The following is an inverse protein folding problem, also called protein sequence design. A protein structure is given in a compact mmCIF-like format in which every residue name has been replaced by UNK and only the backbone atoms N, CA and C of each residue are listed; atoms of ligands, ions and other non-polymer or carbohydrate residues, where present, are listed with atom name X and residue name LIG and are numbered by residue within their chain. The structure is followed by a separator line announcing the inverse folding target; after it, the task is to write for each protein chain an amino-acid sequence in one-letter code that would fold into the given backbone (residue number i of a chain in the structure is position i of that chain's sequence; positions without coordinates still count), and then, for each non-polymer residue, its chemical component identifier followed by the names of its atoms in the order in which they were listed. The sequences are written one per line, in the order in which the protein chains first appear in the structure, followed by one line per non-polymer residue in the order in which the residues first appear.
data_IF_008968648413
#
_entry.id   IF_008968648413
#
_cell.length_a   1.000
_cell.length_b   1.000
_cell.length_c   1.000
_cell.angle_alpha   90.00
_cell.angle_beta   90.00
_cell.angle_gamma   90.00
#
_symmetry.space_group_name_H-M   'P 1'
#
loop_
_entity.id
_entity.type
_entity.pdbx_description
1 polymer ?
#
# COMPACT_ATOMS: atom_id res chain seq x y z
N UNK A 1 -7.89 24.20 -24.21
CA UNK A 1 -7.72 23.19 -23.73
C UNK A 1 -7.12 23.47 -21.94
N UNK A 2 -7.39 23.77 -21.13
CA UNK A 2 -6.66 24.32 -19.71
C UNK A 2 -6.58 22.71 -19.61
N UNK A 3 -5.28 22.51 -18.77
CA UNK A 3 -4.86 21.71 -18.16
C UNK A 3 -5.72 21.48 -16.45
N UNK A 4 -6.64 21.28 -16.72
CA UNK A 4 -7.20 20.73 -15.01
C UNK A 4 -6.25 20.02 -14.13
N UNK A 5 -5.61 18.98 -14.36
CA UNK A 5 -4.67 18.44 -13.61
C UNK A 5 -3.74 19.28 -13.16
N UNK A 6 -3.57 20.41 -13.27
CA UNK A 6 -2.17 21.37 -12.23
C UNK A 6 -2.92 22.98 -11.99
N UNK A 7 -4.33 22.69 -11.44
CA UNK A 7 -4.68 23.75 -10.86
C UNK A 7 -4.31 24.08 -9.28
N UNK A 8 -3.76 25.10 -8.76
CA UNK A 8 -3.02 25.47 -7.51
C UNK A 8 -3.91 25.24 -6.28
N UNK A 9 -5.26 24.69 -6.84
CA UNK A 9 -5.98 24.24 -6.05
C UNK A 9 -5.74 22.61 -5.39
N UNK A 10 -5.59 22.05 -6.41
CA UNK A 10 -5.10 20.41 -6.14
C UNK A 10 -4.04 20.29 -5.64
N UNK A 11 -3.01 21.63 -6.05
CA UNK A 11 -2.19 21.42 -4.82
C UNK A 11 -2.05 21.72 -3.38
N UNK A 12 -2.76 22.22 -3.36
CA UNK A 12 -3.30 22.99 -2.29
C UNK A 12 -4.08 21.86 -0.84
N UNK A 13 -5.40 21.40 -1.77
CA UNK A 13 -6.05 20.15 -1.11
C UNK A 13 -6.20 19.06 -1.21
N UNK A 14 -5.01 18.86 -1.89
CA UNK A 14 -4.56 17.14 -1.79
C UNK A 14 -3.63 16.71 -0.55
N UNK A 15 -2.82 17.61 -0.02
CA UNK A 15 -1.90 17.54 1.15
C UNK A 15 -2.86 17.56 2.78
N UNK A 16 -3.68 18.68 2.27
CA UNK A 16 -4.67 18.93 3.65
C UNK A 16 -5.68 17.41 3.95
N UNK A 17 -5.89 17.17 2.80
CA UNK A 17 -7.00 15.91 2.62
C UNK A 17 -6.52 14.53 3.52
N UNK A 18 -5.05 14.30 2.61
CA UNK A 18 -4.64 12.95 2.88
C UNK A 18 -3.70 13.19 4.47
N UNK A 19 -3.26 14.28 4.83
CA UNK A 19 -2.96 14.29 6.51
C UNK A 19 -4.44 14.02 7.59
N UNK A 20 -5.38 14.69 6.64
CA UNK A 20 -6.50 14.72 7.70
C UNK A 20 -7.27 13.24 7.77
N UNK A 21 -6.96 12.72 6.61
CA UNK A 21 -7.78 11.34 6.24
C UNK A 21 -6.84 10.46 7.07
N UNK A 22 -5.51 10.52 7.26
CA UNK A 22 -4.15 9.49 7.88
C UNK A 22 -4.25 9.95 9.01
N UNK A 23 -4.67 11.56 9.65
CA UNK A 23 -4.89 11.69 11.60
C UNK A 23 -6.08 10.70 11.84
N UNK A 24 -6.88 11.01 10.98
CA UNK A 24 -8.30 10.14 11.33
C UNK A 24 -8.73 8.30 11.25
N UNK A 25 -7.28 7.84 10.42
CA UNK A 25 -7.31 6.64 9.99
C UNK A 25 -6.68 6.63 11.39
N UNK A 26 -5.58 6.87 11.68
CA UNK A 26 -4.72 6.49 12.77
C UNK A 26 -5.78 6.35 14.14
N UNK A 27 -6.44 7.66 14.29
CA UNK A 27 -6.99 7.97 15.79
C UNK A 27 -7.89 6.70 15.99
N UNK A 28 -8.77 6.31 14.51
CA UNK A 28 -9.62 5.14 14.22
C UNK A 28 -8.94 3.99 14.91
N UNK A 29 -7.71 3.93 14.00
CA UNK A 29 -6.76 2.34 14.44
C UNK A 29 -6.29 2.53 15.70
N UNK A 30 -6.04 3.81 16.59
CA UNK A 30 -5.88 3.84 18.40
C UNK A 30 -6.81 3.10 19.04
N UNK A 31 -8.01 3.87 18.89
CA UNK A 31 -9.54 3.42 19.07
C UNK A 31 -10.01 2.10 18.83
N UNK A 32 -9.73 0.91 18.33
CA UNK A 32 -9.74 -0.32 17.54
C UNK A 32 -9.18 -0.70 18.96
N UNK A 33 -7.76 -0.66 18.94
CA UNK A 33 -6.58 -1.07 19.42
C UNK A 33 -7.21 -1.16 21.40
N UNK A 34 -7.66 0.49 21.78
CA UNK A 34 -7.99 0.61 22.80
C UNK A 34 -9.72 -0.82 23.25
N UNK A 35 -9.99 -0.40 22.30
CA UNK A 35 -11.48 -1.38 22.85
C UNK A 35 -11.34 -2.85 22.54
N UNK A 36 -10.62 -3.52 21.41
CA UNK A 36 -9.63 -4.24 21.84
C UNK A 36 -8.84 -4.92 23.35
N UNK A 37 -8.56 -4.06 23.61
CA UNK A 37 -7.79 -4.54 24.81
C UNK A 37 -8.96 -4.34 26.20
N UNK A 38 -9.44 -3.32 25.92
CA UNK A 38 -10.39 -3.08 27.30
C UNK A 38 -11.39 -3.99 27.30
N UNK A 39 -12.47 -4.11 25.97
CA UNK A 39 -13.91 -4.37 25.81
C UNK A 39 -13.72 -6.02 25.49
N UNK A 40 -12.49 -6.94 25.53
CA UNK A 40 -12.46 -8.50 25.23
C UNK A 40 -12.74 -9.33 26.11
N UNK A 41 -13.96 -10.03 26.18
CA UNK A 41 -13.62 -10.81 27.26
C UNK A 41 -12.95 -12.11 27.25
N UNK A 42 -12.30 -12.90 28.46
CA UNK A 42 -11.08 -13.48 28.66
C UNK A 42 -11.40 -14.65 28.07
N UNK A 43 -12.81 -15.37 28.04
CA UNK A 43 -13.21 -16.38 27.03
C UNK A 43 -12.19 -16.20 25.45
N UNK A 44 -12.11 -14.88 24.92
CA UNK A 44 -11.74 -14.40 23.48
C UNK A 44 -10.56 -14.30 23.74
N UNK A 45 -9.65 -14.45 24.98
CA UNK A 45 -8.34 -13.33 24.94
C UNK A 45 -7.09 -14.17 24.00
N UNK A 46 -7.30 -15.39 23.31
CA UNK A 46 -6.20 -15.52 22.33
C UNK A 46 -7.03 -14.94 21.18
N UNK A 47 -8.28 -15.00 20.93
CA UNK A 47 -8.29 -14.12 19.66
C UNK A 47 -7.68 -12.54 19.83
N UNK A 48 -8.11 -12.09 20.98
CA UNK A 48 -8.19 -10.83 21.19
C UNK A 48 -5.92 -10.65 20.68
N UNK A 49 -5.43 -11.46 21.53
CA UNK A 49 -4.20 -11.17 21.25
C UNK A 49 -3.19 -11.53 19.57
N UNK A 50 -4.38 -11.89 19.00
CA UNK A 50 -3.67 -11.91 17.03
C UNK A 50 -4.93 -10.44 16.65
N UNK A 51 -5.39 -10.28 17.05
CA UNK A 51 -6.34 -9.12 17.07
C UNK A 51 -5.82 -7.77 16.93
N UNK A 52 -5.07 -7.91 18.17
CA UNK A 52 -4.17 -7.22 18.77
C UNK A 52 -3.16 -6.88 17.55
N UNK A 53 -2.07 -7.93 17.43
CA UNK A 53 -0.51 -8.19 16.70
C UNK A 53 -1.27 -7.34 14.82
N UNK A 54 -2.35 -7.98 14.79
CA UNK A 54 -2.65 -7.56 13.52
C UNK A 54 -3.27 -5.51 13.46
N UNK A 55 -3.80 -5.28 14.58
CA UNK A 55 -4.29 -3.89 14.45
C UNK A 55 -3.21 -2.88 14.43
N UNK A 56 -2.01 -3.88 15.71
CA UNK A 56 -0.49 -2.74 15.49
C UNK A 56 0.16 -3.07 13.83
N UNK A 57 0.03 -4.01 13.40
CA UNK A 57 0.70 -3.68 12.17
C UNK A 57 -0.24 -3.26 11.04
N UNK A 58 -1.20 -3.06 11.16
CA UNK A 58 -1.94 -2.11 10.46
C UNK A 58 -1.57 -0.45 10.82
N UNK A 59 -1.86 -0.39 12.01
CA UNK A 59 -1.13 1.08 12.69
C UNK A 59 0.32 1.28 12.19
N UNK A 60 1.43 0.58 12.08
CA UNK A 60 2.45 0.94 11.83
C UNK A 60 2.79 0.56 10.73
N UNK A 61 1.81 0.65 9.42
CA UNK A 61 1.88 0.52 8.15
C UNK A 61 1.34 1.78 7.72
N UNK A 62 -0.07 2.37 8.24
CA UNK A 62 -0.64 3.67 8.04
C UNK A 62 0.01 4.66 8.39
N UNK A 63 0.92 4.69 9.27
CA UNK A 63 2.08 5.55 10.40
C UNK A 63 2.80 6.05 8.98
N UNK A 64 3.73 4.54 8.42
CA UNK A 64 4.38 4.69 7.57
C UNK A 64 4.10 5.27 5.88
N UNK A 65 2.73 5.14 5.70
CA UNK A 65 1.57 5.77 5.14
C UNK A 65 1.45 7.51 4.89
N UNK A 66 1.37 7.89 6.11
CA UNK A 66 1.05 8.91 6.28
C UNK A 66 2.10 9.72 6.13
N UNK A 67 3.58 9.01 7.40
CA UNK A 67 4.77 10.17 7.16
C UNK A 67 5.58 9.93 6.58
N UNK A 68 6.13 8.89 5.55
CA UNK A 68 6.89 8.45 4.96
C UNK A 68 6.70 8.64 3.44
N UNK A 69 5.20 8.13 3.10
CA UNK A 69 4.82 8.43 1.74
C UNK A 69 3.65 9.44 1.51
N UNK A 70 3.31 9.99 2.37
CA UNK A 70 2.36 11.06 2.25
C UNK A 70 2.92 12.25 1.45
N UNK A 71 4.36 12.63 2.26
CA UNK A 71 4.91 13.47 1.17
C UNK A 71 5.07 13.19 -0.29
N UNK A 72 5.51 12.18 -0.51
CA UNK A 72 5.60 11.57 -1.61
C UNK A 72 4.89 11.63 -2.93
N UNK A 73 3.66 11.11 -2.72
CA UNK A 73 2.67 11.28 -3.30
C UNK A 73 1.57 12.53 -3.82
N UNK A 74 2.10 13.32 -3.10
CA UNK A 74 1.31 14.48 -2.96
C UNK A 74 1.69 15.90 -3.43
N UNK A 75 2.87 16.02 -3.48
CA UNK A 75 3.48 16.64 -4.78
C UNK A 75 3.75 16.22 -6.04
N UNK A 76 3.15 16.68 -7.16
CA UNK A 76 3.77 16.20 -8.11
C UNK A 76 4.85 16.67 -8.57
N UNK A 77 5.63 17.50 -7.69
CA UNK A 77 6.85 18.29 -7.41
C UNK A 77 7.97 17.47 -7.93
N UNK A 78 8.06 16.51 -6.92
CA UNK A 78 8.94 15.73 -6.34
C UNK A 78 9.53 14.89 -7.69
N UNK A 79 8.83 14.24 -8.72
CA UNK A 79 9.10 14.28 -9.54
C UNK A 79 10.23 15.15 -10.61
N UNK A 80 9.98 16.61 -9.92
CA UNK A 80 10.73 17.34 -11.33
C UNK A 80 11.83 17.98 -9.55
N UNK A 81 11.67 17.91 -8.32
CA UNK A 81 12.49 18.23 -7.67
C UNK A 81 12.79 17.32 -6.24
N UNK A 82 13.39 15.93 -6.38
CA UNK A 82 13.17 14.83 -5.45
C UNK A 82 14.67 14.95 -4.96
N UNK A 83 14.37 15.71 -3.86
CA UNK A 83 15.86 16.09 -2.79
C UNK A 83 15.91 15.24 -1.33
N UNK A 84 15.53 13.73 -1.78
CA UNK A 84 15.49 13.18 -0.59
C UNK A 84 17.47 11.94 -0.77
N UNK A 85 16.96 11.31 0.21
CA UNK A 85 18.34 10.48 0.08
C UNK A 85 18.60 9.77 -1.33
N UNK A 86 17.21 8.90 -1.52
CA UNK A 86 17.13 7.82 -2.95
C UNK A 86 17.01 8.84 -4.43
N UNK A 87 16.84 10.06 -3.91
CA UNK A 87 16.11 11.15 -5.41
C UNK A 87 16.94 11.81 -5.68
N UNK A 88 18.72 11.46 -5.11
CA UNK A 88 19.74 12.13 -6.12
C UNK A 88 19.87 11.77 -7.90
N UNK A 89 19.38 10.49 -7.87
CA UNK A 89 19.47 9.76 -9.29
C UNK A 89 18.21 9.41 -10.00
N UNK A 90 17.97 9.61 -11.41
CA UNK A 90 16.91 9.37 -12.26
C UNK A 90 16.35 7.74 -11.70
N UNK A 91 17.20 7.19 -11.53
CA UNK A 91 17.35 5.94 -11.16
C UNK A 91 16.65 5.24 -9.54
N UNK A 92 16.41 6.44 -9.12
CA UNK A 92 16.27 6.04 -7.36
C UNK A 92 15.08 6.86 -7.06
N UNK A 93 14.99 7.80 -8.36
CA UNK A 93 13.15 8.37 -8.25
C UNK A 93 11.95 6.86 -8.62
N UNK A 94 12.51 5.97 -9.24
CA UNK A 94 11.84 4.82 -10.53
C UNK A 94 11.92 3.86 -8.83
N UNK A 95 12.71 3.10 -8.68
CA UNK A 95 13.04 2.82 -7.39
C UNK A 95 12.36 2.58 -5.95
N UNK A 96 12.53 4.21 -5.69
CA UNK A 96 11.35 4.90 -4.83
C UNK A 96 9.51 4.26 -5.24
N UNK A 97 8.64 4.89 -6.06
CA UNK A 97 7.87 4.41 -6.82
C UNK A 97 7.35 2.73 -6.64
N UNK A 98 8.48 2.09 -6.97
CA UNK A 98 8.28 0.26 -7.49
C UNK A 98 8.32 0.17 -5.79
N UNK A 99 8.96 0.64 -4.64
CA UNK A 99 9.65 0.25 -3.32
C UNK A 99 8.01 0.51 -2.92
N UNK A 100 7.21 1.64 -3.34
CA UNK A 100 6.21 2.00 -2.47
C UNK A 100 4.71 1.51 -3.01
N UNK A 101 4.80 0.72 -4.23
CA UNK A 101 3.76 -0.30 -4.55
C UNK A 101 4.15 -1.20 -3.94
N UNK A 102 5.26 -2.01 -3.40
CA UNK A 102 5.40 -3.01 -3.57
C UNK A 102 5.28 -3.12 -1.74
N UNK A 103 5.29 -1.85 -0.97
CA UNK A 103 4.81 -2.00 0.45
C UNK A 103 3.28 -2.29 0.46
N UNK A 104 2.95 -1.28 -0.57
CA UNK A 104 1.00 -1.80 -0.56
C UNK A 104 0.44 -2.64 -0.37
N UNK A 105 1.26 -3.22 -1.50
CA UNK A 105 0.64 -5.12 -1.97
C UNK A 105 1.07 -5.66 -0.41
N UNK A 106 1.92 -5.65 -0.04
CA UNK A 106 2.60 -6.30 0.91
C UNK A 106 2.07 -6.01 2.09
N UNK A 107 1.26 -5.16 2.23
CA UNK A 107 0.36 -4.77 3.33
C UNK A 107 -0.89 -5.25 3.23
N UNK A 108 -1.94 -5.21 1.91
CA UNK A 108 -3.03 -5.48 1.65
C UNK A 108 -2.71 -7.24 1.60
N UNK A 109 -1.63 -7.70 1.31
CA UNK A 109 -1.27 -9.33 1.77
C UNK A 109 -1.84 -9.79 3.19
N UNK A 110 -1.04 -8.79 3.67
CA UNK A 110 -0.75 -9.59 5.17
C UNK A 110 -2.13 -9.17 6.01
N UNK A 111 -3.11 -7.95 5.76
CA UNK A 111 -4.58 -8.09 5.96
C UNK A 111 -5.13 -8.62 5.16
N UNK A 112 -5.14 -9.44 4.18
CA UNK A 112 -6.19 -10.61 3.45
C UNK A 112 -5.33 -11.77 4.40
N UNK A 113 -3.91 -12.01 4.28
CA UNK A 113 -3.71 -13.33 4.76
C UNK A 113 -4.18 -13.15 6.56
N UNK A 114 -4.50 -12.00 7.29
CA UNK A 114 -4.93 -11.77 8.24
C UNK A 114 -6.61 -12.65 8.77
N UNK A 115 -7.21 -11.54 7.63
CA UNK A 115 -8.92 -11.53 7.46
C UNK A 115 -9.05 -13.44 7.32
N UNK A 116 -7.97 -13.83 6.67
CA UNK A 116 -8.34 -15.34 5.76
C UNK A 116 -8.05 -16.47 6.94
N UNK A 117 -7.25 -15.77 7.53
CA UNK A 117 -6.52 -16.27 9.28
C UNK A 117 -8.13 -16.46 10.31
N UNK A 118 -7.94 -15.46 10.70
CA UNK A 118 -9.64 -15.25 11.23
C UNK A 118 -11.23 -15.67 10.82
N UNK A 119 -11.13 -15.78 9.84
CA UNK A 119 -12.28 -16.54 8.89
C UNK A 119 -11.91 -17.72 9.39
N UNK A 120 -10.93 -18.56 9.12
CA UNK A 120 -10.53 -20.37 9.30
C UNK A 120 -10.68 -20.96 11.14
N UNK A 121 -9.88 -19.90 11.91
CA UNK A 121 -10.05 -19.90 13.57
C UNK A 121 -11.59 -20.09 14.08
N UNK A 122 -12.58 -19.13 12.91
CA UNK A 122 -14.06 -18.93 13.45
C UNK A 122 -14.43 -20.36 12.73
N UNK A 123 -14.48 -20.51 11.43
CA UNK A 123 -15.17 -21.70 10.88
C UNK A 123 -14.77 -22.91 11.73
N UNK A 124 -13.86 -22.96 11.93
CA UNK A 124 -12.93 -24.11 13.48
C UNK A 124 -14.00 -24.29 14.50
N UNK A 125 -13.93 -22.73 15.08
CA UNK A 125 -14.59 -22.99 16.10
C UNK A 125 -16.14 -23.26 16.06
N UNK A 126 -16.77 -23.21 15.05
CA UNK A 126 -18.70 -23.41 14.72
C UNK A 126 -18.39 -24.75 14.15
N UNK A 127 -17.65 -25.47 14.06
CA UNK A 127 -17.26 -27.08 13.53
C UNK A 127 -17.87 -27.02 12.33
N UNK A 128 -18.02 -26.54 11.27
CA UNK A 128 -18.63 -25.91 10.21
C UNK A 128 -17.79 -26.41 8.96
N UNK A 129 -16.83 -26.59 9.44
CA UNK A 129 -15.71 -26.81 8.04
C UNK A 129 -14.31 -26.88 8.25
N UNK A 130 -13.66 -28.27 8.07
CA UNK A 130 -12.59 -28.49 8.42
C UNK A 130 -11.81 -28.24 7.24
N UNK A 131 -10.88 -26.85 7.18
CA UNK A 131 -10.28 -26.62 6.25
C UNK A 131 -8.92 -26.87 6.07
N UNK A 132 -8.64 -27.55 5.16
CA UNK A 132 -7.62 -28.30 4.87
C UNK A 132 -6.08 -27.54 4.55
N UNK A 133 -5.01 -27.31 5.21
CA UNK A 133 -3.41 -26.89 4.74
C UNK A 133 -3.55 -26.43 3.71
N UNK A 134 -3.68 -27.34 2.87
CA UNK A 134 -3.20 -26.88 0.70
C UNK A 134 -4.53 -26.12 0.64
N UNK A 135 -5.98 -26.26 0.90
CA UNK A 135 -6.54 -24.87 0.59
C UNK A 135 -6.22 -23.79 0.99
N UNK A 136 -5.58 -23.27 2.42
CA UNK A 136 -5.15 -22.01 2.90
C UNK A 136 -3.96 -21.39 2.15
N UNK A 137 -3.28 -22.51 1.85
CA UNK A 137 -2.21 -22.31 0.99
C UNK A 137 -2.64 -21.47 -0.33
N UNK A 138 -3.50 -22.13 -0.76
CA UNK A 138 -3.52 -22.06 -2.58
C UNK A 138 -4.22 -20.24 -2.41
N UNK A 139 -5.35 -20.35 -1.18
CA UNK A 139 -5.89 -18.79 -0.91
C UNK A 139 -4.91 -17.97 -0.89
N UNK A 140 -3.85 -18.34 -0.05
CA UNK A 140 -2.85 -17.24 -0.02
C UNK A 140 -2.60 -16.96 -1.46
N UNK A 141 -1.82 -17.94 -1.87
CA UNK A 141 -0.88 -17.46 -3.43
C UNK A 141 -1.86 -17.35 -4.00
N UNK A 142 -3.23 -17.37 -4.12
CA UNK A 142 -4.19 -16.90 -5.13
C UNK A 142 -4.28 -15.11 -4.90
N UNK A 143 -4.15 -14.75 -3.70
CA UNK A 143 -4.17 -13.58 -3.13
C UNK A 143 -3.14 -12.69 -3.61
N UNK A 144 -1.60 -13.69 -3.26
CA UNK A 144 -0.07 -12.44 -3.42
C UNK A 144 -0.38 -12.60 -5.22
N UNK A 145 -0.95 -13.41 -5.96
CA UNK A 145 -0.70 -13.58 -7.33
C UNK A 145 -1.54 -12.28 -8.06
N UNK A 146 -2.75 -11.99 -7.25
CA UNK A 146 -4.09 -11.08 -8.11
C UNK A 146 -3.19 -9.54 -7.38
N UNK A 147 -2.59 -9.51 -6.18
CA UNK A 147 -1.97 -8.31 -5.91
C UNK A 147 -0.46 -7.96 -6.33
N UNK A 148 0.30 -9.07 -6.54
CA UNK A 148 1.36 -8.58 -7.53
C UNK A 148 1.15 -8.32 -8.93
N UNK A 149 0.05 -8.92 -10.09
CA UNK A 149 -0.30 -9.12 -11.38
C UNK A 149 -0.27 -7.70 -11.90
N UNK A 150 -0.67 -6.28 -11.14
CA UNK A 150 -0.96 -5.03 -11.42
C UNK A 150 0.16 -4.04 -11.19
N UNK A 151 1.12 -5.17 -10.25
CA UNK A 151 2.74 -4.25 -9.82
C UNK A 151 3.29 -4.75 -11.49
N UNK A 152 4.02 -6.00 -11.65
CA UNK A 152 4.09 -6.60 -12.58
C UNK A 152 3.82 -5.70 -14.06
N UNK A 153 2.10 -5.37 -14.16
CA UNK A 153 2.06 -4.31 -15.07
C UNK A 153 2.55 -3.10 -15.11
N UNK A 154 2.90 -2.75 -14.28
CA UNK A 154 3.09 -0.90 -14.11
C UNK A 154 4.65 -0.96 -14.29
N UNK A 155 5.62 -2.89 -14.06
CA UNK A 155 6.66 -2.54 -14.73
C UNK A 155 6.67 -2.17 -15.49
N UNK A 156 6.09 -3.18 -16.46
CA UNK A 156 5.96 -3.57 -17.63
C UNK A 156 6.03 -2.56 -18.25
N UNK A 157 4.33 -1.49 -18.35
CA UNK A 157 4.05 -0.18 -18.92
C UNK A 157 5.37 0.42 -18.64
N UNK A 158 5.86 0.81 -17.59
CA UNK A 158 7.20 1.56 -17.44
C UNK A 158 8.26 1.58 -18.65
N UNK A 159 8.70 0.35 -18.78
CA UNK A 159 9.69 -0.04 -19.32
C UNK A 159 9.41 -0.28 -20.36
N UNK A 160 8.33 -0.30 -21.38
CA UNK A 160 7.95 0.14 -22.68
C UNK A 160 7.85 1.51 -22.86
N UNK A 161 7.61 2.17 -22.07
CA UNK A 161 7.61 3.80 -22.10
C UNK A 161 8.81 4.87 -21.92
N UNK A 162 10.23 3.97 -21.16
CA UNK A 162 11.14 4.29 -21.63
C UNK A 162 12.14 3.70 -22.79
N UNK A 163 11.44 2.15 -23.65
CA UNK A 163 12.24 2.23 -24.80
C UNK A 163 11.99 2.88 -25.83
N UNK A 164 10.19 3.69 -25.67
CA UNK A 164 9.63 4.09 -26.60
C UNK A 164 10.49 5.94 -26.68
N UNK A 165 10.93 6.25 -25.70
CA UNK A 165 11.13 7.47 -25.21
C UNK A 165 12.55 7.39 -25.59
N UNK A 166 13.38 6.32 -25.62
CA UNK A 166 14.67 6.37 -26.32
C UNK A 166 14.65 6.30 -28.07
N UNK A 167 14.39 5.74 -28.45
CA UNK A 167 13.39 5.75 -29.92
C UNK A 167 13.17 7.19 -31.01
N UNK A 168 12.49 7.72 -29.66
CA UNK A 168 11.67 9.18 -30.26
C UNK A 168 13.07 10.14 -30.17
N UNK A 169 14.29 10.12 -29.00
CA UNK A 169 15.59 10.46 -28.94
C UNK A 169 16.22 10.07 -30.39
N UNK A 170 16.91 8.90 -30.66
CA UNK A 170 17.13 8.72 -31.35
C UNK A 170 16.63 9.42 -32.90
N UNK A 171 15.46 9.32 -33.33
CA UNK A 171 14.84 10.10 -34.50
C UNK A 171 14.72 11.29 -34.58
N UNK A 172 15.27 11.87 -33.63
CA UNK A 172 15.06 13.68 -33.50
C UNK A 172 16.45 13.66 -33.68
N UNK A 173 17.53 12.53 -33.58
CA UNK A 173 19.22 13.35 -33.89
C UNK A 173 19.22 12.96 -35.19
N UNK A 174 18.68 11.78 -36.01
CA UNK A 174 19.01 11.46 -37.27
C UNK A 174 17.98 12.61 -38.48
N UNK A 175 17.20 13.20 -37.77
CA UNK A 175 16.35 14.29 -38.64
C UNK A 175 17.00 15.57 -38.53
N UNK A 176 18.31 16.13 -37.73
CA UNK A 176 18.87 16.85 -37.26
C UNK A 176 20.52 17.29 -38.55
#
# INVERSE_FOLDING_TARGET
MENLTLSVFWINFAPIYQHTIGGLTLFLSVLVTFLILMKTPESGRQLSRYLLLIQASILFCDFCWCFLVGPIMLFPIPAAFCDGLLCGTEIGAHVGVVLLFQCMSLVAMTVACTLHYEYTVIARMMNCRRVTTCHKAVVRLMYAFVLELPEAGIIISEASQQNLRELLISEKQVLR
#
